data_IF_242529916070
#
_entry.id   IF_242529916070
#
_cell.length_a   1.000
_cell.length_b   1.000
_cell.length_c   1.000
_cell.angle_alpha   90.00
_cell.angle_beta   90.00
_cell.angle_gamma   90.00
#
_symmetry.space_group_name_H-M   'P 1'
#
loop_
_entity.id
_entity.type
_entity.pdbx_description
1 polymer ?
#
# COMPACT_ATOMS: atom_id res chain seq x y z
N UNK A 1 -1.74 6.13 -21.77
CA UNK A 1 -0.16 5.37 -21.27
C UNK A 1 -0.44 4.13 -20.89
N UNK A 2 0.43 3.47 -21.09
CA UNK A 2 0.74 2.28 -20.07
C UNK A 2 2.30 2.33 -19.34
N UNK A 3 1.68 2.08 -18.14
CA UNK A 3 2.41 2.35 -17.04
C UNK A 3 3.53 0.69 -16.77
N UNK A 4 4.87 1.54 -16.59
CA UNK A 4 5.79 -0.05 -16.36
C UNK A 4 5.98 0.40 -15.06
N UNK A 5 5.77 1.19 -14.21
CA UNK A 5 6.22 0.63 -12.19
C UNK A 5 4.46 1.69 -11.91
N UNK A 6 3.94 0.43 -11.01
CA UNK A 6 2.60 1.08 -10.39
C UNK A 6 3.11 0.88 -9.16
N UNK A 7 2.86 1.64 -8.07
CA UNK A 7 2.50 1.90 -6.84
C UNK A 7 0.74 2.09 -6.28
N UNK A 8 0.45 1.14 -5.39
CA UNK A 8 -1.12 1.12 -4.99
C UNK A 8 -1.05 1.46 -3.35
N UNK A 9 -1.39 1.86 -2.86
CA UNK A 9 -2.43 1.73 -1.48
C UNK A 9 -3.37 1.83 -1.24
N UNK A 10 -3.93 0.72 -1.53
CA UNK A 10 -5.62 0.53 -1.57
C UNK A 10 -5.96 1.11 -0.11
N UNK A 11 -7.42 1.78 -0.04
CA UNK A 11 -8.07 2.10 1.29
C UNK A 11 -9.02 0.70 1.49
N UNK A 12 -8.27 0.11 2.18
CA UNK A 12 -8.96 -1.19 2.56
C UNK A 12 -9.86 -1.04 3.88
N UNK A 13 -11.30 -1.70 3.52
CA UNK A 13 -12.14 -1.97 4.12
C UNK A 13 -11.85 -2.71 5.80
N UNK A 14 -11.59 -1.83 6.76
CA UNK A 14 -11.33 -2.02 8.39
C UNK A 14 -12.51 -2.12 9.01
N UNK A 15 -13.35 -3.50 8.75
CA UNK A 15 -14.35 -3.40 9.15
C UNK A 15 -14.17 -3.16 11.30
N UNK A 16 -15.33 -2.36 11.40
CA UNK A 16 -15.28 -1.91 12.87
C UNK A 16 -15.25 -3.58 13.74
N UNK A 17 -14.09 -2.75 14.28
CA UNK A 17 -13.56 -3.78 15.58
C UNK A 17 -14.76 -3.51 16.56
N UNK A 18 -15.85 -4.86 16.69
CA UNK A 18 -17.01 -4.04 17.49
C UNK A 18 -16.66 -3.78 18.72
N UNK A 19 -17.73 -3.16 19.63
CA UNK A 19 -16.79 -3.30 21.57
C UNK A 19 -16.27 -4.09 22.16
N UNK A 20 -15.11 -3.47 21.86
CA UNK A 20 -13.86 -4.42 22.77
C UNK A 20 -14.56 -4.53 24.21
N UNK A 21 -15.47 -5.74 24.34
CA UNK A 21 -15.43 -6.09 26.03
C UNK A 21 -14.01 -6.33 26.27
N UNK A 22 -13.50 -5.65 26.93
CA UNK A 22 -12.96 -6.43 27.99
C UNK A 22 -11.92 -7.45 28.16
N UNK A 23 -10.16 -6.65 27.37
CA UNK A 23 -9.53 -7.36 28.37
C UNK A 23 -8.90 -5.91 28.86
N UNK A 24 -9.07 -5.87 30.35
CA UNK A 24 -8.13 -5.02 30.92
C UNK A 24 -6.84 -5.09 31.08
N UNK A 25 -6.24 -4.75 30.55
CA UNK A 25 -4.56 -4.54 30.52
C UNK A 25 -4.59 -3.42 31.60
N UNK A 26 -3.52 -3.19 32.28
CA UNK A 26 -2.76 -2.14 33.24
C UNK A 26 -2.46 -1.22 32.45
N UNK A 27 -3.78 -0.74 31.18
CA UNK A 27 -2.91 1.14 30.42
C UNK A 27 -4.93 1.39 30.43
N UNK A 28 -5.78 0.82 31.55
CA UNK A 28 -6.80 1.69 31.76
C UNK A 28 -7.95 1.21 30.02
N UNK A 29 -9.23 1.81 30.65
CA UNK A 29 -10.48 1.24 29.77
C UNK A 29 -9.99 2.14 28.52
N UNK A 30 -9.70 1.25 27.39
CA UNK A 30 -9.14 2.16 25.46
C UNK A 30 -10.35 2.54 25.41
N UNK A 31 -11.32 3.36 25.90
CA UNK A 31 -12.51 4.15 24.60
C UNK A 31 -12.09 4.53 23.87
N UNK A 32 -11.97 3.47 22.70
CA UNK A 32 -11.85 3.63 21.42
C UNK A 32 -12.78 4.44 20.69
N UNK A 33 -13.05 5.93 20.35
CA UNK A 33 -14.41 5.68 19.28
C UNK A 33 -14.31 4.77 18.31
N UNK A 34 -14.86 4.51 17.58
CA UNK A 34 -15.21 3.77 16.31
C UNK A 34 -14.38 4.87 15.31
N UNK A 35 -12.79 3.90 15.05
CA UNK A 35 -12.13 5.04 14.22
C UNK A 35 -12.67 4.58 12.88
N UNK A 36 -13.77 5.17 12.52
CA UNK A 36 -14.01 5.72 11.46
C UNK A 36 -12.87 5.95 10.48
N UNK A 37 -12.23 5.52 9.69
CA UNK A 37 -10.91 6.37 9.08
C UNK A 37 -11.29 7.39 8.21
N UNK A 38 -11.08 8.75 8.01
CA UNK A 38 -11.20 9.82 7.30
C UNK A 38 -11.68 9.88 5.84
N UNK A 39 -11.29 8.29 5.44
CA UNK A 39 -11.36 8.19 3.78
C UNK A 39 -12.17 7.43 3.67
N UNK A 40 -12.69 7.13 2.50
CA UNK A 40 -13.46 6.14 1.41
C UNK A 40 -12.78 4.85 1.58
N UNK A 41 -13.85 4.11 2.29
CA UNK A 41 -12.82 2.51 1.90
C UNK A 41 -14.14 1.74 0.86
N UNK A 42 -12.57 0.37 0.52
CA UNK A 42 -13.29 -0.16 -0.89
C UNK A 42 -13.19 -1.52 -0.19
N UNK A 43 -14.65 -1.86 -0.02
CA UNK A 43 -14.26 -4.21 -0.19
C UNK A 43 -13.48 -4.30 -1.25
N UNK A 44 -12.64 -5.79 -0.80
CA UNK A 44 -11.52 -6.54 -1.30
C UNK A 44 -12.26 -6.79 -2.63
N UNK A 45 -13.49 -7.12 -3.46
CA UNK A 45 -13.87 -7.37 -4.48
C UNK A 45 -13.84 -5.91 -5.45
N UNK A 46 -14.06 -4.68 -4.86
CA UNK A 46 -14.16 -3.45 -5.42
C UNK A 46 -12.76 -3.38 -5.95
N UNK A 47 -11.31 -3.68 -5.05
CA UNK A 47 -10.16 -3.11 -5.03
C UNK A 47 -9.50 -4.35 -6.24
N UNK A 48 -9.87 -5.36 -6.10
CA UNK A 48 -9.82 -6.45 -6.74
C UNK A 48 -10.54 -6.62 -8.81
N UNK A 49 -11.12 -5.67 -8.31
CA UNK A 49 -12.05 -5.21 -10.14
C UNK A 49 -11.22 -3.91 -10.52
N UNK A 50 -10.62 -3.69 -10.28
CA UNK A 50 -10.12 -2.49 -10.35
C UNK A 50 -8.95 -2.76 -11.90
N UNK A 51 -9.45 -1.65 -12.77
CA UNK A 51 -8.80 -1.89 -14.15
C UNK A 51 -7.16 -2.24 -14.29
N UNK A 52 -6.42 -2.14 -13.51
CA UNK A 52 -4.66 -2.30 -13.10
C UNK A 52 -4.32 -3.30 -14.01
N UNK A 53 -4.44 -3.97 -14.73
CA UNK A 53 -4.50 -5.38 -15.93
C UNK A 53 -4.20 -4.10 -16.88
N UNK A 54 -5.14 -2.97 -17.07
CA UNK A 54 -5.38 -2.32 -18.51
C UNK A 54 -4.17 -0.98 -18.21
N UNK A 55 -4.07 -0.63 -17.46
CA UNK A 55 -3.17 0.47 -17.29
C UNK A 55 -1.81 -0.26 -17.21
N UNK A 56 -1.23 -1.38 -16.95
CA UNK A 56 -0.31 -1.41 -16.74
C UNK A 56 0.83 -1.69 -18.32
N UNK A 57 1.98 -1.77 -18.59
CA UNK A 57 3.04 -2.03 -19.63
C UNK A 57 2.37 -4.07 -19.77
N UNK A 58 2.61 -4.15 -20.49
CA UNK A 58 3.30 -6.00 -20.93
C UNK A 58 4.27 -6.45 -19.84
N UNK A 59 5.17 -5.25 -20.25
CA UNK A 59 6.46 -5.44 -18.98
C UNK A 59 6.61 -4.32 -18.03
N UNK A 60 6.21 -4.85 -16.76
CA UNK A 60 5.84 -3.64 -15.51
C UNK A 60 6.27 -4.44 -14.35
N UNK A 61 6.25 -3.50 -13.41
CA UNK A 61 6.55 -4.05 -11.81
C UNK A 61 5.23 -3.26 -10.82
N UNK A 62 4.64 -4.32 -9.85
CA UNK A 62 3.56 -3.29 -9.27
C UNK A 62 4.27 -2.90 -7.63
N UNK A 63 4.30 -2.20 -6.95
CA UNK A 63 3.99 -2.16 -5.60
C UNK A 63 2.91 -2.11 -4.72
N UNK A 64 2.54 -3.27 -4.15
CA UNK A 64 1.08 -3.07 -3.54
C UNK A 64 1.33 -2.75 -1.87
N UNK A 65 0.73 -2.29 -1.40
CA UNK A 65 0.47 -2.05 0.47
C UNK A 65 -0.40 -2.50 0.70
N UNK A 66 -0.28 -3.24 1.95
CA UNK A 66 -0.92 -3.72 2.83
C UNK A 66 -0.52 -3.98 3.89
N UNK A 67 -1.44 -4.18 4.96
CA UNK A 67 -1.55 -4.83 6.30
C UNK A 67 -1.12 -6.53 6.44
N UNK A 68 -1.03 -6.86 7.56
CA UNK A 68 -0.99 -8.28 8.42
C UNK A 68 -2.08 -8.82 7.96
N UNK A 69 -3.22 -7.76 8.57
CA UNK A 69 -4.67 -8.66 8.44
C UNK A 69 -5.12 -8.71 6.62
N UNK A 70 -4.90 -8.25 5.55
CA UNK A 70 -5.02 -8.31 4.23
C UNK A 70 -3.87 -8.65 3.50
N UNK A 71 -2.71 -9.54 3.95
CA UNK A 71 -1.83 -9.90 3.07
C UNK A 71 -2.27 -11.44 2.44
N UNK A 72 -2.82 -12.10 2.79
CA UNK A 72 -3.37 -12.99 2.38
C UNK A 72 -3.76 -12.57 0.09
N UNK A 73 -4.90 -11.57 0.73
CA UNK A 73 -5.94 -10.84 0.24
C UNK A 73 -5.15 -10.28 -1.07
N UNK A 74 -3.99 -9.64 -0.53
CA UNK A 74 -3.40 -9.00 -1.49
C UNK A 74 -2.36 -9.82 -2.62
N UNK A 75 -2.06 -10.99 -2.06
CA UNK A 75 -1.60 -11.92 -3.23
C UNK A 75 -2.43 -12.26 -4.16
N UNK A 76 -3.64 -12.68 -3.69
CA UNK A 76 -4.94 -12.52 -4.68
C UNK A 76 -5.07 -11.20 -5.64
N UNK A 77 -5.60 -10.69 -5.07
CA UNK A 77 -5.40 -9.36 -5.53
C UNK A 77 -4.47 -8.97 -6.75
N UNK A 78 -3.04 -8.84 -6.07
CA UNK A 78 -1.92 -9.04 -7.42
C UNK A 78 -2.02 -9.65 -8.82
N UNK A 79 -2.24 -11.29 -8.20
CA UNK A 79 -2.56 -11.89 -9.40
C UNK A 79 -3.71 -11.81 -10.66
N UNK A 80 -4.91 -11.23 -10.05
CA UNK A 80 -6.27 -10.54 -10.60
C UNK A 80 -5.46 -9.51 -11.43
N UNK A 81 -4.99 -8.58 -10.99
CA UNK A 81 -4.38 -7.38 -12.05
C UNK A 81 -3.50 -7.61 -12.50
N UNK A 82 -3.32 -9.17 -12.69
CA UNK A 82 -1.87 -9.54 -13.99
C UNK A 82 -0.52 -9.55 -13.45
N UNK A 83 -0.42 -9.44 -12.25
CA UNK A 83 1.17 -9.51 -11.76
C UNK A 83 1.30 -11.00 -11.06
N UNK A 84 2.72 -11.60 -11.30
CA UNK A 84 2.95 -12.54 -10.44
C UNK A 84 3.61 -11.72 -9.09
N UNK A 85 3.36 -12.28 -7.76
CA UNK A 85 4.07 -11.84 -6.24
C UNK A 85 5.66 -12.46 -6.59
N UNK A 86 6.54 -11.55 -5.95
CA UNK A 86 8.15 -11.85 -6.20
C UNK A 86 8.83 -11.96 -4.97
N UNK A 87 8.55 -10.51 -4.30
CA UNK A 87 9.14 -10.14 -2.91
C UNK A 87 8.13 -9.63 -1.99
N UNK A 88 8.45 -9.86 -0.18
CA UNK A 88 6.97 -9.61 0.35
C UNK A 88 8.41 -8.05 0.93
N UNK A 89 8.11 -6.84 1.25
CA UNK A 89 8.97 -5.89 1.29
C UNK A 89 8.45 -5.36 2.52
N UNK A 90 9.31 -4.81 3.85
CA UNK A 90 8.30 -5.11 4.94
C UNK A 90 9.07 -3.24 5.49
N UNK A 91 8.02 -2.46 6.10
CA UNK A 91 8.69 -0.66 6.39
C UNK A 91 8.37 -1.10 7.89
N UNK A 92 9.29 -1.02 8.73
CA UNK A 92 9.45 -1.17 10.09
C UNK A 92 9.12 0.42 10.61
N UNK A 93 7.97 0.48 11.23
CA UNK A 93 7.67 2.31 11.58
C UNK A 93 8.84 2.76 12.69
N UNK A 94 9.25 3.86 12.33
CA UNK A 94 9.99 4.24 13.53
C UNK A 94 9.38 5.97 13.67
N UNK A 95 9.39 6.60 15.21
CA UNK A 95 9.89 6.01 16.34
C UNK A 95 8.17 4.81 16.45
N UNK A 96 8.16 4.17 17.36
CA UNK A 96 7.24 2.72 17.26
C UNK A 96 6.14 3.59 18.74
N UNK A 97 5.25 3.78 18.00
CA UNK A 97 4.26 4.33 18.93
C UNK A 97 3.55 3.06 18.87
N UNK A 98 3.03 3.05 20.66
CA UNK A 98 1.72 2.22 20.78
C UNK A 98 0.70 1.49 19.53
N UNK A 99 1.12 0.46 18.62
CA UNK A 99 0.42 0.56 18.17
C UNK A 99 -0.98 -0.15 18.35
N UNK A 100 -2.38 -0.47 17.49
CA UNK A 100 -3.40 -1.06 17.91
C UNK A 100 -2.47 -2.38 17.74
N UNK A 101 -2.96 -3.87 18.02
CA UNK A 101 -3.22 -4.95 18.23
C UNK A 101 -3.46 -5.91 19.69
N UNK A 102 -3.41 -6.95 19.40
CA UNK A 102 -3.88 -7.69 20.34
C UNK A 102 -2.44 -8.12 21.09
N UNK A 103 -2.42 -9.45 20.97
CA UNK A 103 -1.13 -10.18 21.96
C UNK A 103 0.36 -9.45 21.13
N UNK A 104 0.10 -8.90 19.98
CA UNK A 104 1.20 -8.12 19.09
C UNK A 104 0.94 -7.18 18.85
N UNK A 105 1.73 -5.99 19.09
CA UNK A 105 1.57 -4.43 18.65
C UNK A 105 2.19 -4.80 16.76
N UNK A 106 1.37 -4.34 15.85
CA UNK A 106 1.70 -3.78 14.81
C UNK A 106 2.39 -2.63 14.40
N UNK A 107 3.66 -2.93 14.38
CA UNK A 107 4.67 -2.08 14.49
C UNK A 107 5.43 -1.98 12.67
N UNK A 108 4.70 -2.92 11.45
CA UNK A 108 5.30 -2.87 10.46
C UNK A 108 3.97 -2.93 9.82
N UNK A 109 4.29 -2.44 8.55
CA UNK A 109 3.77 -2.80 7.49
C UNK A 109 4.17 -3.28 6.35
N UNK A 110 3.35 -4.02 4.89
CA UNK A 110 4.32 -4.36 4.12
C UNK A 110 3.78 -3.78 2.55
N UNK A 111 4.78 -3.97 2.31
CA UNK A 111 4.76 -4.12 0.16
C UNK A 111 5.26 -5.43 -0.79
N UNK A 112 3.87 -5.63 -1.16
CA UNK A 112 3.93 -6.84 -2.30
C UNK A 112 4.54 -6.38 -3.38
N UNK A 113 5.93 -6.90 -3.43
CA UNK A 113 6.45 -6.33 -5.30
C UNK A 113 6.24 -7.55 -5.73
N UNK A 114 5.97 -7.18 -6.85
CA UNK A 114 5.02 -8.27 -7.73
C UNK A 114 5.80 -7.67 -9.43
N UNK A 115 5.62 -8.86 -10.48
CA UNK A 115 5.76 -8.40 -11.70
C UNK A 115 5.36 -8.97 -12.86
N UNK A 116 5.21 -8.44 -14.13
CA UNK A 116 4.76 -8.48 -15.33
C UNK A 116 5.29 -8.57 -16.39
N UNK A 117 5.57 -9.51 -17.27
CA UNK A 117 6.60 -9.85 -18.17
C UNK A 117 8.01 -10.26 -17.69
N UNK A 118 8.72 -9.66 -18.83
CA UNK A 118 10.18 -9.53 -18.30
C UNK A 118 11.41 -8.34 -18.08
N UNK A 119 10.12 -7.36 -17.50
CA UNK A 119 11.06 -6.24 -16.54
C UNK A 119 12.20 -6.30 -16.23
N UNK A 120 13.12 -5.97 -16.52
CA UNK A 120 14.55 -5.94 -15.41
C UNK A 120 14.41 -5.07 -14.62
N UNK A 121 14.62 -5.12 -13.00
CA UNK A 121 15.26 -3.69 -12.30
C UNK A 121 16.48 -3.02 -12.57
N UNK A 122 16.71 -1.66 -12.70
CA UNK A 122 18.02 -0.94 -12.73
C UNK A 122 18.97 -1.39 -11.71
N UNK A 123 18.58 -1.71 -10.55
CA UNK A 123 19.43 -2.33 -9.76
C UNK A 123 19.09 -3.15 -9.06
N UNK A 124 19.97 -4.19 -8.37
CA UNK A 124 19.93 -4.63 -7.16
C UNK A 124 19.26 -4.30 -6.01
N UNK A 125 18.73 -4.70 -4.73
CA UNK A 125 18.62 -3.86 -3.60
C UNK A 125 19.16 -4.91 -2.47
N UNK A 126 19.53 -4.93 -1.50
CA UNK A 126 20.42 -5.72 -0.65
C UNK A 126 19.73 -5.88 0.58
N UNK A 127 18.30 -5.49 0.89
CA UNK A 127 17.40 -5.50 1.79
C UNK A 127 16.06 -5.84 1.70
N UNK A 128 15.27 -6.53 1.85
CA UNK A 128 13.72 -6.42 1.99
C UNK A 128 13.06 -5.35 3.00
N UNK A 129 13.83 -5.31 3.72
CA UNK A 129 12.90 -4.30 4.80
C UNK A 129 13.75 -2.93 5.38
N UNK A 130 12.84 -1.83 6.02
CA UNK A 130 13.38 -0.58 5.79
C UNK A 130 12.77 -0.21 7.42
N UNK A 131 14.06 0.32 7.88
CA UNK A 131 13.07 1.44 9.18
C UNK A 131 13.13 2.75 8.80
N UNK A 132 11.73 3.29 8.49
CA UNK A 132 11.73 5.07 8.42
C UNK A 132 10.63 5.46 9.16
N UNK A 133 10.75 6.13 9.37
CA UNK A 133 10.13 7.60 10.14
C UNK A 133 8.37 7.62 9.83
N UNK A 134 8.05 7.32 10.46
CA UNK A 134 6.71 7.62 10.34
C UNK A 134 6.09 9.44 10.22
N UNK A 135 5.12 9.34 9.03
CA UNK A 135 4.94 10.69 8.61
C UNK A 135 3.67 10.89 9.52
N UNK A 136 2.98 11.75 8.86
CA UNK A 136 1.72 12.30 9.16
C UNK A 136 0.45 11.29 9.18
N UNK A 137 -0.65 11.27 9.47
CA UNK A 137 -1.86 10.01 9.66
C UNK A 137 -1.87 9.58 8.24
N UNK A 138 -1.44 8.02 8.36
CA UNK A 138 -1.34 7.30 7.16
C UNK A 138 -0.78 7.32 6.07
N UNK A 139 0.61 8.39 5.80
CA UNK A 139 1.29 9.05 4.92
C UNK A 139 2.41 7.73 4.79
N UNK A 140 2.37 6.96 3.64
CA UNK A 140 3.71 6.31 3.46
C UNK A 140 4.95 7.01 3.35
N UNK A 141 6.35 6.44 3.67
CA UNK A 141 7.51 7.19 3.57
C UNK A 141 7.83 7.99 1.97
N UNK A 142 7.99 8.93 2.02
CA UNK A 142 8.39 9.65 0.46
C UNK A 142 9.84 8.40 0.39
N UNK A 143 10.88 8.36 0.91
CA UNK A 143 11.79 6.97 0.49
C UNK A 143 11.89 6.03 -0.07
N UNK A 144 10.70 5.61 0.51
CA UNK A 144 9.90 4.43 -0.56
C UNK A 144 9.85 4.77 -2.20
N UNK A 145 9.37 5.82 -2.87
CA UNK A 145 9.60 6.18 -3.72
C UNK A 145 10.64 6.61 -4.38
N UNK A 146 11.20 7.06 -3.61
CA UNK A 146 12.96 7.40 -3.88
C UNK A 146 13.23 5.65 -4.42
N UNK A 147 13.74 5.18 -3.41
CA UNK A 147 13.74 3.65 -3.53
C UNK A 147 13.12 2.76 -4.52
N UNK A 148 11.76 2.77 -4.95
CA UNK A 148 10.94 2.50 -6.49
C UNK A 148 11.43 3.29 -7.61
N UNK A 149 11.86 4.65 -7.96
CA UNK A 149 12.44 4.85 -8.86
C UNK A 149 13.69 4.93 -8.88
N UNK A 150 14.77 4.16 -8.29
CA UNK A 150 15.86 3.65 -8.54
C UNK A 150 15.93 2.25 -8.49
N UNK A 151 15.01 1.12 -8.69
CA UNK A 151 14.75 -0.11 -8.89
C UNK A 151 14.32 -0.36 -10.58
N UNK A 152 13.05 0.40 -10.41
CA UNK A 152 11.91 -0.07 -11.92
C UNK A 152 11.97 1.80 -12.54
N UNK A 153 11.82 1.08 -13.44
CA UNK A 153 11.66 2.59 -14.49
C UNK A 153 10.19 2.95 -14.73
N UNK A 154 10.30 4.10 -15.23
CA UNK A 154 9.27 4.96 -15.92
C UNK A 154 8.59 4.20 -16.98
N UNK A 155 7.14 4.85 -17.77
CA UNK A 155 6.31 6.04 -16.79
C UNK A 155 5.82 5.18 -15.52
N UNK A 156 5.57 6.21 -14.47
CA UNK A 156 5.07 5.81 -12.95
C UNK A 156 3.59 6.33 -12.93
N UNK A 157 2.75 5.32 -12.16
CA UNK A 157 1.59 5.78 -11.75
C UNK A 157 1.57 5.23 -9.98
N UNK A 158 1.15 6.06 -9.14
CA UNK A 158 0.83 6.39 -7.90
C UNK A 158 -0.61 5.88 -7.73
N UNK A 159 -1.28 4.93 -7.42
CA UNK A 159 -2.87 4.77 -7.31
C UNK A 159 -3.20 4.91 -5.83
N UNK A 160 -4.15 5.59 -5.79
CA UNK A 160 -4.62 6.37 -4.58
C UNK A 160 -3.81 6.92 -3.49
N UNK A 161 -2.92 7.58 -4.60
CA UNK A 161 -2.21 9.01 -4.17
C UNK A 161 -3.10 9.82 -3.44
N UNK A 162 -2.17 10.83 -2.38
CA UNK A 162 -2.45 11.61 -1.60
C UNK A 162 -1.70 12.94 -1.41
N UNK A 163 -0.41 13.24 -2.48
CA UNK A 163 -0.33 14.40 -2.94
C UNK A 163 0.39 13.87 -4.61
N UNK A 164 0.54 14.83 -4.95
CA UNK A 164 1.16 14.78 -5.92
C UNK A 164 2.94 14.98 -6.75
N UNK A 165 3.75 14.23 -6.66
CA UNK A 165 5.27 14.17 -7.13
C UNK A 165 5.77 13.96 -8.36
N UNK A 166 6.45 14.44 -9.21
CA UNK A 166 7.30 15.42 -10.19
C UNK A 166 7.32 13.98 -10.97
N UNK A 167 7.11 13.95 -12.25
CA UNK A 167 7.51 12.28 -12.94
C UNK A 167 6.39 11.54 -12.92
N UNK A 168 5.48 11.67 -12.15
CA UNK A 168 4.23 10.65 -11.96
C UNK A 168 3.18 11.12 -12.15
N UNK A 169 2.28 9.86 -12.84
CA UNK A 169 1.20 10.18 -12.83
C UNK A 169 0.25 9.69 -11.56
N UNK A 170 -1.01 10.49 -11.07
CA UNK A 170 -1.54 9.96 -10.04
C UNK A 170 -3.14 10.20 -10.35
N UNK A 171 -3.24 8.81 -9.50
CA UNK A 171 -4.94 8.36 -9.31
C UNK A 171 -5.43 8.29 -7.92
N UNK A 172 -6.17 9.58 -6.99
CA UNK A 172 -6.64 8.98 -5.70
C UNK A 172 -7.55 9.94 -5.71
N UNK A 173 -8.30 10.44 -4.46
CA UNK A 173 -9.18 11.44 -4.44
C UNK A 173 -8.42 12.55 -3.75
N UNK A 174 -7.54 12.91 -2.95
CA UNK A 174 -6.86 13.70 -2.57
C UNK A 174 -5.52 14.70 -3.56
N UNK A 175 -5.57 14.34 -4.46
CA UNK A 175 -4.71 14.63 -5.81
C UNK A 175 -5.16 15.90 -6.65
N UNK A 176 -4.53 16.87 -6.51
CA UNK A 176 -5.39 18.10 -7.37
C UNK A 176 -4.81 17.65 -9.60
N UNK A 177 -4.18 16.66 -9.75
CA UNK A 177 -4.72 16.51 -10.86
C UNK A 177 -4.03 14.94 -10.95
N UNK A 178 -5.13 13.95 -11.35
CA UNK A 178 -5.31 12.62 -11.63
C UNK A 178 -5.95 11.84 -13.08
N UNK A 179 -5.13 11.21 -13.19
CA UNK A 179 -5.59 10.35 -13.93
C UNK A 179 -6.81 9.78 -14.50
N UNK A 180 -7.61 10.25 -15.49
CA UNK A 180 -9.02 9.57 -15.91
C UNK A 180 -9.12 8.35 -15.97
N UNK A 181 -9.44 7.56 -14.43
CA UNK A 181 -9.77 6.03 -15.25
C UNK A 181 -10.58 5.69 -15.29
N UNK A 182 -10.55 5.12 -16.79
CA UNK A 182 -12.83 4.43 -16.82
C UNK A 182 -12.73 3.23 -16.23
N UNK A 183 -13.90 2.98 -15.33
CA UNK A 183 -13.95 2.04 -14.44
C UNK A 183 -15.21 1.07 -14.87
#
# INVERSE_FOLDING_TARGET
VKYRTIVADPPWDMPNSGPRTGVTGNWGPYVGETSDVPYPTMTLDDIRALPVKDMADGDAHLYLWTTNRFLESTYDIARAWGFRPAQLLTWCKAPMGIGMGGTFTSTTEFVLFCRRGSLKASRRVDSSWWQWRRGAHSAKPEAFLDLVESVSPGPYLEMFARRNRLGWDTWGNECLQHVEVSL
#
